data_IF_523423654745
#
_entry.id   IF_523423654745
#
_cell.length_a   1.000
_cell.length_b   1.000
_cell.length_c   1.000
_cell.angle_alpha   90.00
_cell.angle_beta   90.00
_cell.angle_gamma   90.00
#
_symmetry.space_group_name_H-M   'P 1'
#
loop_
_entity.id
_entity.type
_entity.pdbx_description
1 polymer ?
#
# COMPACT_ATOMS: atom_id res chain seq x y z
N UNK A 1 -1.23 23.27 -10.55
CA UNK A 1 -0.54 22.06 -11.74
C UNK A 1 -0.12 21.08 -10.49
N UNK A 2 -1.31 19.85 -10.75
CA UNK A 2 -1.28 18.45 -10.07
C UNK A 2 -1.46 18.02 -10.80
N UNK A 3 -1.27 16.97 -11.52
CA UNK A 3 -1.00 16.01 -12.98
C UNK A 3 -0.87 14.75 -12.55
N UNK A 4 -0.86 14.31 -10.86
CA UNK A 4 -0.86 12.72 -10.38
C UNK A 4 -1.66 12.82 -9.24
N UNK A 5 -2.87 12.26 -9.08
CA UNK A 5 -3.32 11.64 -7.82
C UNK A 5 -3.74 10.46 -7.69
N UNK A 6 -3.10 10.00 -6.58
CA UNK A 6 -3.24 8.62 -5.74
C UNK A 6 -4.30 8.40 -4.86
N UNK A 7 -5.27 7.73 -4.70
CA UNK A 7 -6.21 7.42 -3.53
C UNK A 7 -6.03 5.95 -3.49
N UNK A 8 -6.42 5.83 -2.02
CA UNK A 8 -6.47 4.68 -1.45
C UNK A 8 -7.63 4.44 -0.49
N UNK A 9 -8.67 3.50 -0.87
CA UNK A 9 -9.20 3.15 -0.07
C UNK A 9 -9.36 2.70 1.79
N UNK A 10 -10.42 2.20 2.00
CA UNK A 10 -9.71 2.03 3.68
C UNK A 10 -9.67 0.74 3.83
N UNK A 11 -9.82 -0.44 2.67
CA UNK A 11 -8.59 -1.60 2.55
C UNK A 11 -7.44 -1.37 2.09
N UNK A 12 -6.84 -0.03 2.23
CA UNK A 12 -5.89 0.09 1.56
C UNK A 12 -5.27 -0.38 0.34
N UNK A 13 -6.51 -0.72 -0.49
CA UNK A 13 -6.27 -0.90 -2.09
C UNK A 13 -6.05 0.52 -2.81
N UNK A 14 -5.00 0.54 -3.65
CA UNK A 14 -4.81 1.79 -4.74
C UNK A 14 -5.80 1.96 -5.24
N UNK A 15 -7.08 2.77 -5.33
CA UNK A 15 -8.09 3.26 -6.23
C UNK A 15 -8.26 3.78 -7.44
N UNK A 16 -7.41 4.93 -7.77
CA UNK A 16 -7.63 5.73 -9.26
C UNK A 16 -6.08 5.95 -9.39
N UNK A 17 -5.30 6.66 -10.09
CA UNK A 17 -3.96 6.96 -10.93
C UNK A 17 -4.87 8.02 -11.80
N UNK A 18 -4.91 9.07 -11.56
CA UNK A 18 -5.15 10.67 -12.40
C UNK A 18 -3.82 11.13 -13.18
N UNK A 19 -3.49 10.59 -14.67
CA UNK A 19 -2.59 12.03 -15.30
C UNK A 19 -3.56 11.94 -16.43
N UNK A 20 -2.88 13.20 -17.08
CA UNK A 20 -2.05 14.24 -16.74
C UNK A 20 -3.12 15.27 -15.89
N UNK A 21 -4.30 15.57 -16.21
CA UNK A 21 -5.32 15.74 -15.31
C UNK A 21 -6.28 15.65 -14.49
N UNK A 22 -6.32 15.99 -13.01
CA UNK A 22 -7.63 15.31 -12.64
C UNK A 22 -8.93 15.78 -13.32
N UNK A 23 -9.48 14.54 -13.39
CA UNK A 23 -11.09 14.16 -13.90
C UNK A 23 -10.71 14.09 -15.61
N UNK A 24 -10.19 13.60 -15.64
CA UNK A 24 -10.15 12.86 -17.29
C UNK A 24 -8.85 11.81 -17.11
N UNK A 25 -9.49 10.44 -17.77
CA UNK A 25 -8.82 9.47 -17.91
C UNK A 25 -8.50 8.88 -16.44
N UNK A 26 -9.13 7.90 -15.76
CA UNK A 26 -8.78 7.29 -14.49
C UNK A 26 -8.22 6.01 -15.45
N UNK A 27 -6.88 5.83 -15.66
CA UNK A 27 -5.52 4.73 -15.69
C UNK A 27 -6.00 3.43 -15.05
N UNK A 28 -6.78 3.23 -13.70
CA UNK A 28 -7.26 1.81 -13.22
C UNK A 28 -8.20 1.14 -13.62
N UNK A 29 -9.27 1.85 -15.12
CA UNK A 29 -10.32 1.22 -15.45
C UNK A 29 -11.21 0.46 -14.33
N UNK A 30 -11.09 1.22 -13.24
CA UNK A 30 -11.80 0.72 -11.74
C UNK A 30 -11.15 -0.93 -11.53
N UNK A 31 -9.86 -1.32 -12.12
CA UNK A 31 -9.34 -2.35 -11.67
C UNK A 31 -8.28 -1.83 -10.30
N UNK A 32 -8.58 -2.91 -8.75
CA UNK A 32 -8.19 -2.14 -7.45
C UNK A 32 -6.88 -3.19 -7.99
N UNK A 33 -5.63 -2.37 -7.52
CA UNK A 33 -4.10 -2.64 -7.13
C UNK A 33 -4.00 -3.44 -5.99
N UNK A 34 -3.98 -4.19 -5.66
CA UNK A 34 -3.95 -4.88 -4.65
C UNK A 34 -2.54 -5.24 -4.29
N UNK A 35 -2.27 -4.99 -3.02
CA UNK A 35 -0.87 -5.89 -2.46
C UNK A 35 -1.27 -6.82 -1.52
N UNK A 36 0.02 -7.78 -1.55
CA UNK A 36 -0.11 -9.14 -0.92
C UNK A 36 1.02 -9.68 -0.64
N UNK A 37 0.83 -10.26 0.51
CA UNK A 37 2.45 -11.11 1.13
C UNK A 37 2.02 -12.24 1.34
N UNK A 38 3.49 -12.85 0.82
CA UNK A 38 3.42 -14.90 0.87
C UNK A 38 4.82 -14.07 2.30
N UNK A 39 4.42 -15.49 3.12
CA UNK A 39 5.46 -16.00 4.12
C UNK A 39 4.94 -17.74 3.96
N UNK A 40 6.14 -18.14 3.80
CA UNK A 40 5.65 -19.70 3.47
C UNK A 40 5.21 -19.54 2.56
N UNK A 41 4.34 -20.68 2.92
CA UNK A 41 3.04 -21.79 1.73
C UNK A 41 2.08 -21.13 1.95
N UNK A 42 1.73 -19.63 2.74
CA UNK A 42 1.10 -18.80 2.55
C UNK A 42 0.83 -17.24 2.32
N UNK A 43 -0.67 -17.24 1.41
CA UNK A 43 -1.12 -15.82 0.90
C UNK A 43 -1.90 -15.47 1.39
N UNK A 44 -1.62 -13.88 2.03
CA UNK A 44 -2.83 -13.16 2.27
C UNK A 44 -2.46 -11.57 1.24
N UNK A 45 -3.99 -11.37 0.60
CA UNK A 45 -4.26 -9.85 0.61
C UNK A 45 -4.28 -9.22 1.91
N UNK A 46 -3.66 -7.99 1.72
CA UNK A 46 -4.06 -6.83 3.02
C UNK A 46 -5.14 -6.42 2.47
N UNK A 47 -6.36 -6.58 3.35
CA UNK A 47 -7.63 -6.12 3.05
C UNK A 47 -8.10 -6.40 4.61
N UNK A 48 -9.28 -6.93 4.99
CA UNK A 48 -9.98 -7.22 6.10
C UNK A 48 -9.09 -7.53 7.48
N UNK A 49 -8.68 -8.97 6.57
CA UNK A 49 -7.77 -9.89 7.58
C UNK A 49 -6.32 -8.87 8.47
N UNK A 50 -6.37 -7.92 7.72
CA UNK A 50 -5.52 -7.74 8.62
C UNK A 50 -5.77 -6.01 9.10
N UNK A 51 -5.33 -5.86 10.75
CA UNK A 51 -5.25 -4.85 11.21
C UNK A 51 -5.07 -3.77 10.92
N UNK A 52 -5.73 -2.96 10.12
CA UNK A 52 -4.87 -1.92 8.85
C UNK A 52 -5.37 -0.63 10.26
N UNK A 53 -4.39 0.56 10.31
CA UNK A 53 -4.17 1.70 10.75
C UNK A 53 -3.59 2.91 9.30
N UNK A 54 -4.57 3.43 8.83
CA UNK A 54 -4.34 4.38 8.17
C UNK A 54 -3.63 5.94 8.63
N UNK A 55 -3.18 6.74 8.16
CA UNK A 55 -2.74 8.25 8.62
C UNK A 55 -1.58 8.69 7.50
N UNK A 56 -0.81 9.61 8.04
CA UNK A 56 0.14 10.48 7.25
C UNK A 56 0.72 11.04 8.29
N UNK A 57 2.11 11.07 7.89
CA UNK A 57 3.38 11.69 8.82
C UNK A 57 2.96 12.97 8.59
N UNK A 58 2.66 13.85 9.99
CA UNK A 58 1.83 15.35 10.42
C UNK A 58 2.53 16.31 9.28
N UNK A 59 2.08 17.13 8.73
CA UNK A 59 2.60 18.25 7.78
C UNK A 59 3.10 18.17 6.60
N UNK A 60 2.83 16.70 6.42
CA UNK A 60 3.09 16.24 4.94
C UNK A 60 2.38 15.03 3.94
N UNK A 61 2.50 15.33 2.82
CA UNK A 61 1.31 14.35 2.03
C UNK A 61 1.74 12.66 2.11
N UNK A 62 3.12 12.37 3.14
CA UNK A 62 3.66 10.97 3.14
C UNK A 62 2.67 10.02 4.14
N UNK A 63 2.51 9.11 3.09
CA UNK A 63 1.18 8.12 4.39
C UNK A 63 2.30 7.42 5.25
N UNK A 64 1.70 7.16 6.39
CA UNK A 64 2.01 6.01 7.32
C UNK A 64 0.85 4.73 7.66
N UNK A 65 1.16 4.04 7.05
CA UNK A 65 0.44 3.07 7.18
C UNK A 65 0.62 1.52 8.15
N UNK A 66 0.18 1.10 9.21
CA UNK A 66 0.88 0.27 10.02
C UNK A 66 -0.44 -0.84 9.91
N UNK A 67 -0.08 -2.10 9.56
CA UNK A 67 -0.74 -3.10 9.50
C UNK A 67 -0.43 -4.61 10.03
N UNK A 68 -1.57 -5.32 10.54
CA UNK A 68 -0.57 -7.11 11.31
C UNK A 68 -1.78 -7.99 11.17
N UNK A 69 -1.43 -8.99 10.63
CA UNK A 69 -1.72 -10.19 10.58
C UNK A 69 -1.40 -11.18 11.58
N UNK A 70 -2.06 -11.88 12.56
CA UNK A 70 -1.91 -12.52 13.20
C UNK A 70 -1.74 -13.87 12.59
N UNK A 71 -2.78 -14.51 11.61
CA UNK A 71 -2.95 -15.81 11.05
C UNK A 71 -1.32 -15.52 10.39
N UNK A 72 -1.19 -15.00 9.84
CA UNK A 72 0.51 -14.89 8.62
C UNK A 72 1.29 -14.77 9.63
N UNK A 73 1.45 -14.24 10.94
CA UNK A 73 2.47 -13.74 11.72
C UNK A 73 3.17 -12.76 11.34
N UNK A 74 2.61 -11.64 10.47
CA UNK A 74 3.65 -10.33 9.81
C UNK A 74 2.78 -8.97 10.28
N UNK A 75 3.89 -8.53 10.49
CA UNK A 75 3.27 -6.74 10.56
C UNK A 75 4.21 -6.20 9.60
N UNK A 76 3.64 -4.71 9.22
CA UNK A 76 4.27 -3.64 8.35
C UNK A 76 3.94 -2.40 8.12
N UNK A 77 4.74 -1.81 8.34
CA UNK A 77 5.06 -0.41 7.73
C UNK A 77 5.21 0.43 6.65
N UNK A 78 4.18 1.11 5.58
CA UNK A 78 4.17 1.15 4.64
C UNK A 78 3.99 3.09 4.35
N UNK A 79 4.87 3.46 3.63
CA UNK A 79 5.22 5.24 3.22
C UNK A 79 4.79 5.00 1.83
N UNK A 80 3.76 5.90 1.59
CA UNK A 80 3.72 6.07 0.12
C UNK A 80 3.80 7.57 -0.18
N UNK A 81 4.51 7.93 -0.97
CA UNK A 81 5.09 9.59 -1.60
C UNK A 81 4.72 8.94 -3.22
N UNK A 82 3.88 10.39 -3.37
CA UNK A 82 3.86 11.18 -4.89
C UNK A 82 4.77 12.10 -5.71
N UNK A 83 5.26 12.26 -6.39
CA UNK A 83 5.99 13.18 -6.55
C UNK A 83 5.33 13.91 -7.92
N UNK A 84 4.46 14.87 -7.52
CA UNK A 84 4.33 15.85 -8.82
C UNK A 84 4.46 16.76 -9.46
N UNK A 85 6.25 16.48 -9.69
CA UNK A 85 6.32 17.48 -10.56
C UNK A 85 7.09 15.99 -11.65
N UNK A 86 7.38 14.92 -11.24
CA UNK A 86 8.05 13.66 -12.15
C UNK A 86 7.26 12.41 -12.49
N UNK A 87 5.66 12.76 -11.64
CA UNK A 87 5.02 11.39 -12.02
C UNK A 87 5.59 10.62 -11.26
N UNK A 88 6.38 10.18 -10.26
CA UNK A 88 6.77 9.18 -9.65
C UNK A 88 6.36 8.69 -8.34
N UNK A 89 5.56 7.27 -8.31
CA UNK A 89 4.92 7.15 -7.03
C UNK A 89 5.72 6.08 -6.25
N UNK A 90 6.21 6.18 -5.37
CA UNK A 90 7.70 5.56 -4.28
C UNK A 90 6.47 5.07 -2.90
N UNK A 91 6.23 3.41 -3.04
CA UNK A 91 6.09 2.60 -1.90
C UNK A 91 7.20 2.16 -0.79
N UNK A 92 7.18 2.40 0.11
CA UNK A 92 8.68 1.78 0.89
C UNK A 92 7.91 0.98 1.73
N UNK A 93 8.16 -0.12 2.03
CA UNK A 93 7.49 -1.28 2.89
C UNK A 93 8.67 -1.63 3.67
N UNK A 94 8.35 -2.06 5.02
CA UNK A 94 9.35 -2.46 6.02
C UNK A 94 8.75 -3.52 6.46
N UNK A 95 9.18 -4.76 6.20
CA UNK A 95 8.30 -6.09 6.81
C UNK A 95 8.67 -6.66 8.26
N UNK A 96 7.80 -7.07 8.86
CA UNK A 96 8.67 -7.55 10.37
C UNK A 96 7.86 -9.00 10.57
N UNK A 97 8.55 -10.20 10.75
CA UNK A 97 8.35 -10.90 10.85
C UNK A 97 8.08 -10.95 12.46
N UNK A 98 7.05 -11.49 12.85
CA UNK A 98 6.43 -11.45 14.02
C UNK A 98 6.63 -13.26 15.21
N UNK A 99 7.09 -14.35 14.06
CA UNK A 99 7.53 -15.55 14.41
C UNK A 99 9.08 -15.83 14.76
N UNK A 100 9.08 -16.40 15.83
CA UNK A 100 10.46 -17.07 16.37
C UNK A 100 11.41 -17.50 15.50
N UNK A 101 10.81 -17.95 14.25
CA UNK A 101 11.42 -18.77 13.23
C UNK A 101 11.82 -17.39 11.87
N UNK A 102 13.20 -18.08 11.27
CA UNK A 102 13.45 -17.30 10.40
C UNK A 102 12.91 -17.92 8.73
N UNK A 103 12.07 -16.68 7.93
CA UNK A 103 10.74 -17.07 7.04
C UNK A 103 11.26 -16.62 6.19
N UNK A 104 11.06 -17.30 5.08
CA UNK A 104 10.96 -16.16 3.61
C UNK A 104 9.40 -15.71 3.44
N UNK A 105 9.91 -14.35 3.18
CA UNK A 105 8.82 -13.40 2.82
C UNK A 105 8.94 -12.77 1.46
N UNK A 106 7.74 -12.68 1.03
CA UNK A 106 8.06 -12.02 -0.48
C UNK A 106 6.62 -10.86 -0.43
N UNK A 107 6.95 -10.14 -1.44
CA UNK A 107 5.50 -9.38 -1.64
C UNK A 107 4.84 -9.44 -2.98
N UNK A 108 3.98 -9.47 -3.46
CA UNK A 108 3.29 -9.69 -4.92
C UNK A 108 2.62 -8.02 -4.98
N UNK A 109 2.47 -8.16 -6.61
CA UNK A 109 1.90 -6.95 -6.79
C UNK A 109 0.23 -7.70 -7.49
#
# INVERSE_FOLDING_TARGET
>A
NGCLLITFDQDYCLRDIYYPCVGKENHTDGHKFRFGLWADEKFSWVCKDWNLRLGYVPESLLTHVTAFNANLGISFLCNDLIDYRENIYIKKIILKNLSEKEREIRGGK
#
